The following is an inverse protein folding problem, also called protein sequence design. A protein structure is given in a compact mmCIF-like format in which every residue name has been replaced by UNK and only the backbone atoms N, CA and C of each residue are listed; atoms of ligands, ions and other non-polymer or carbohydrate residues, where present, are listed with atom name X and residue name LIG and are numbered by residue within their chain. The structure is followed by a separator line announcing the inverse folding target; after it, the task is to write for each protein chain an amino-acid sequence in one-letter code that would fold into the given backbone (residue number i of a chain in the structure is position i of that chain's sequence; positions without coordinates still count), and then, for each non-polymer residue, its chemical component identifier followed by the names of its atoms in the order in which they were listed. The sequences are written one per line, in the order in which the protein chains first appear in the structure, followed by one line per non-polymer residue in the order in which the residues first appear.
data_IF_627754944045
#
_entry.id   IF_627754944045
#
_cell.length_a   1.000
_cell.length_b   1.000
_cell.length_c   1.000
_cell.angle_alpha   90.00
_cell.angle_beta   90.00
_cell.angle_gamma   90.00
#
_symmetry.space_group_name_H-M   'P 1'
#
loop_
_entity.id
_entity.type
_entity.pdbx_description
1 polymer ?
#
# COMPACT_ATOMS: atom_id res chain seq x y z
N UNK A 1 -7.65 15.88 19.83
CA UNK A 1 -6.99 16.18 18.65
C UNK A 1 -7.70 15.39 17.61
N UNK A 2 -8.42 16.58 16.47
CA UNK A 2 -9.04 15.60 15.78
C UNK A 2 -7.64 14.76 14.42
N UNK A 3 -8.56 13.60 14.51
CA UNK A 3 -7.12 12.90 13.75
C UNK A 3 -7.34 12.78 12.38
N UNK A 4 -6.41 13.51 12.05
CA UNK A 4 -5.61 13.99 10.72
C UNK A 4 -5.62 12.86 9.83
N UNK A 5 -6.30 11.41 10.06
CA UNK A 5 -6.47 10.41 8.94
C UNK A 5 -7.65 10.13 8.54
N UNK A 6 -7.64 10.29 6.81
CA UNK A 6 -8.85 10.69 6.33
C UNK A 6 -8.63 9.28 5.44
N UNK A 7 -9.98 8.98 4.54
CA UNK A 7 -9.90 7.97 3.70
C UNK A 7 -9.71 8.70 2.35
N UNK A 8 -8.93 8.07 1.14
CA UNK A 8 -8.79 8.61 0.18
C UNK A 8 -9.98 9.28 -0.95
N UNK A 9 -11.43 8.37 -0.62
CA UNK A 9 -12.37 9.04 -0.81
C UNK A 9 -13.23 10.41 -0.35
N UNK A 10 -12.58 10.61 0.93
CA UNK A 10 -12.68 11.74 1.68
C UNK A 10 -11.56 13.11 1.32
N UNK A 11 -10.73 12.96 0.54
CA UNK A 11 -10.24 14.16 -0.03
C UNK A 11 -10.43 15.07 -1.13
N UNK A 12 -10.23 16.31 -0.94
CA UNK A 12 -10.24 17.31 -2.43
C UNK A 12 -9.69 16.55 -3.10
N UNK A 13 -10.41 17.10 -4.70
CA UNK A 13 -9.71 16.89 -5.92
C UNK A 13 -7.90 17.17 -5.64
N UNK A 14 -7.17 17.91 -5.10
CA UNK A 14 -6.38 18.72 -5.37
C UNK A 14 -5.46 17.54 -4.06
N UNK A 15 -6.06 16.92 -3.24
CA UNK A 15 -5.45 15.96 -1.89
C UNK A 15 -4.73 14.68 -2.33
N UNK A 16 -6.32 14.63 -3.71
CA UNK A 16 -6.06 12.94 -4.22
C UNK A 16 -4.60 13.10 -4.68
N UNK A 17 -4.18 14.17 -5.59
CA UNK A 17 -3.82 14.01 -6.84
C UNK A 17 -1.85 14.20 -5.60
N UNK A 18 -2.15 14.82 -4.70
CA UNK A 18 -0.83 14.84 -3.88
C UNK A 18 -0.46 13.13 -3.05
N UNK A 19 -2.42 12.48 -2.79
CA UNK A 19 -1.55 11.16 -2.24
C UNK A 19 -0.93 10.13 -3.59
N UNK A 20 -2.05 10.58 -4.89
CA UNK A 20 -1.08 9.86 -5.77
C UNK A 20 0.38 10.17 -6.21
N UNK A 21 0.40 11.44 -6.17
CA UNK A 21 1.92 11.91 -6.37
C UNK A 21 2.90 11.26 -5.49
N UNK A 22 2.62 11.00 -4.10
CA UNK A 22 3.16 10.29 -3.03
C UNK A 22 3.11 8.78 -3.30
N UNK A 23 2.64 8.02 -3.96
CA UNK A 23 2.34 6.40 -4.68
C UNK A 23 3.65 6.71 -5.43
N UNK A 24 3.41 7.83 -6.37
CA UNK A 24 4.25 6.91 -7.55
C UNK A 24 5.79 7.83 -7.36
N UNK A 25 5.77 8.87 -6.36
CA UNK A 25 7.37 8.59 -5.91
C UNK A 25 7.88 7.87 -4.94
N UNK A 26 7.01 7.01 -3.93
CA UNK A 26 7.60 5.73 -3.48
C UNK A 26 7.39 4.37 -4.47
N UNK A 27 6.43 4.11 -5.58
CA UNK A 27 6.83 3.05 -5.96
C UNK A 27 6.58 3.05 -7.23
N UNK A 28 6.47 4.25 -7.90
CA UNK A 28 6.32 4.32 -9.55
C UNK A 28 7.81 4.02 -10.43
N UNK A 29 8.82 3.34 -10.09
CA UNK A 29 9.44 2.83 -10.59
C UNK A 29 9.16 1.04 -10.42
N UNK A 30 8.20 0.81 -10.47
CA UNK A 30 7.64 -0.28 -10.67
C UNK A 30 7.21 -0.39 -11.54
N UNK A 31 6.23 0.80 -12.05
CA UNK A 31 4.70 1.23 -12.95
C UNK A 31 5.73 1.21 -14.53
N UNK A 32 5.93 0.16 -14.87
CA UNK A 32 7.04 0.42 -15.96
C UNK A 32 5.90 0.54 -17.34
N UNK A 33 4.55 0.25 -17.03
CA UNK A 33 3.89 0.16 -17.80
C UNK A 33 3.46 1.26 -18.46
N UNK A 34 4.18 2.56 -18.68
CA UNK A 34 4.28 3.47 -19.18
C UNK A 34 4.99 4.67 -18.69
N UNK A 35 6.01 5.42 -19.48
CA UNK A 35 6.76 6.26 -19.23
C UNK A 35 5.99 7.64 -18.83
N UNK A 36 4.81 7.96 -19.44
CA UNK A 36 3.84 9.33 -18.94
C UNK A 36 3.44 9.37 -17.73
N UNK A 37 4.15 10.59 -16.89
CA UNK A 37 3.91 10.23 -15.39
C UNK A 37 2.25 10.80 -15.24
N UNK A 38 1.74 11.75 -16.55
CA UNK A 38 0.65 12.20 -16.12
C UNK A 38 -0.39 11.18 -16.33
N UNK A 39 -0.13 10.15 -17.51
CA UNK A 39 -1.39 9.14 -17.78
C UNK A 39 -1.10 8.26 -16.34
N UNK A 40 0.33 8.04 -15.70
CA UNK A 40 0.11 7.29 -14.35
C UNK A 40 -0.70 7.47 -13.26
N UNK A 41 -0.71 9.34 -13.43
CA UNK A 41 -1.20 9.77 -12.59
C UNK A 41 -2.66 9.90 -12.36
N UNK A 42 -2.94 10.26 -13.66
CA UNK A 42 -4.84 10.37 -14.16
C UNK A 42 -5.10 8.79 -13.64
N UNK A 43 -4.31 7.82 -14.24
CA UNK A 43 -4.73 5.96 -14.10
C UNK A 43 -5.10 5.88 -12.39
N UNK A 44 -3.89 6.51 -11.33
CA UNK A 44 -3.92 5.77 -9.86
C UNK A 44 -5.01 6.99 -9.56
N UNK A 45 -5.60 7.89 -10.10
CA UNK A 45 -6.48 8.92 -9.47
C UNK A 45 -8.26 7.71 -9.44
N UNK A 46 -8.33 6.86 -10.70
CA UNK A 46 -9.31 5.75 -10.91
C UNK A 46 -9.42 4.81 -10.60
N UNK A 47 -8.02 4.35 -10.05
CA UNK A 47 -8.04 2.68 -9.68
C UNK A 47 -7.69 2.38 -8.24
N UNK A 48 -7.50 3.45 -7.63
CA UNK A 48 -7.36 3.71 -5.89
C UNK A 48 -8.53 3.32 -5.28
N UNK A 49 -8.73 2.16 -4.71
CA UNK A 49 -9.88 2.43 -3.66
C UNK A 49 -10.01 3.18 -2.67
N UNK A 50 -11.74 3.78 -3.09
CA UNK A 50 -11.68 4.97 -1.89
C UNK A 50 -11.56 5.01 -0.58
N UNK A 51 -12.00 3.62 -0.10
CA UNK A 51 -11.75 3.43 1.76
C UNK A 51 -10.51 2.35 1.92
N UNK A 52 -10.07 2.05 0.98
CA UNK A 52 -8.99 1.23 1.08
C UNK A 52 -7.46 1.69 1.25
N UNK A 53 -7.17 3.11 1.02
CA UNK A 53 -6.52 4.02 1.13
C UNK A 53 -6.87 5.03 2.17
N UNK A 54 -5.55 5.34 3.30
CA UNK A 54 -5.47 6.01 4.17
C UNK A 54 -4.64 6.76 4.47
N UNK A 55 -4.98 8.20 4.48
CA UNK A 55 -4.10 9.46 4.40
C UNK A 55 -3.97 10.03 5.34
N UNK A 56 -2.48 10.21 6.00
CA UNK A 56 -2.47 11.60 6.97
C UNK A 56 -2.09 12.73 5.67
N UNK A 57 -2.80 13.19 6.83
CA UNK A 57 -2.77 14.99 6.85
C UNK A 57 -2.37 15.69 7.78
N UNK A 58 -1.62 17.05 7.02
CA UNK A 58 -0.94 17.85 8.03
C UNK A 58 -1.78 19.51 7.35
N UNK A 59 -2.59 19.98 8.03
CA UNK A 59 -3.23 21.09 7.30
C UNK A 59 -3.78 20.66 5.96
N UNK A 60 -3.63 21.17 5.04
CA UNK A 60 -4.08 20.51 3.98
C UNK A 60 -3.25 19.56 2.65
N UNK A 61 -2.14 19.52 3.07
CA UNK A 61 -1.49 18.83 2.71
C UNK A 61 -1.03 16.98 3.04
N UNK A 62 -1.36 16.31 1.75
CA UNK A 62 -1.39 14.80 2.64
C UNK A 62 1.02 14.16 2.60
N UNK A 63 0.70 13.62 3.65
CA UNK A 63 1.75 13.36 4.10
C UNK A 63 2.59 12.30 4.56
N UNK A 64 1.29 11.62 4.16
CA UNK A 64 1.22 9.76 4.25
C UNK A 64 0.30 9.17 3.70
N UNK A 65 0.36 8.00 2.87
CA UNK A 65 -0.58 6.85 2.75
C UNK A 65 -0.02 5.38 3.32
N UNK A 66 -1.29 5.20 3.40
CA UNK A 66 -1.09 3.62 3.46
C UNK A 66 -2.17 2.68 2.92
N UNK A 67 -2.04 1.93 2.16
CA UNK A 67 -3.41 0.74 1.50
C UNK A 67 -3.26 -0.44 2.02
N UNK A 68 -4.98 -0.67 2.44
CA UNK A 68 -4.73 -1.77 3.08
C UNK A 68 -5.61 -2.93 2.28
N UNK A 69 -5.40 -4.18 2.49
CA UNK A 69 -5.94 -5.18 1.89
C UNK A 69 -6.64 -6.36 2.59
N UNK A 70 -7.69 -7.18 1.94
CA UNK A 70 -7.80 -8.55 2.75
C UNK A 70 -7.53 -9.52 1.96
N UNK A 71 -8.04 -10.77 2.48
CA UNK A 71 -8.47 -11.83 1.24
C UNK A 71 -9.37 -12.02 0.68
N UNK A 72 -9.56 -11.05 0.38
CA UNK A 72 -10.92 -10.85 -0.57
C UNK A 72 -10.69 -9.89 -1.79
N UNK A 73 -10.10 -8.12 -0.87
CA UNK A 73 -10.00 -7.11 -1.47
C UNK A 73 -8.67 -6.56 -1.24
N UNK A 74 -7.93 -5.82 -2.84
CA UNK A 74 -7.01 -4.91 -2.65
C UNK A 74 -7.11 -3.31 -2.99
N UNK A 75 -6.13 -2.54 -2.31
CA UNK A 75 -6.72 -1.16 -2.28
C UNK A 75 -5.86 -0.67 -3.78
N UNK A 76 -5.50 -1.45 -4.91
CA UNK A 76 -5.31 -0.90 -6.38
C UNK A 76 -6.04 -2.10 -7.38
N UNK A 77 -6.57 -1.90 -7.90
CA UNK A 77 -7.45 -2.25 -8.68
C UNK A 77 -7.09 -2.08 -10.27
N UNK A 78 -6.77 -2.73 -11.31
CA UNK A 78 -6.14 -2.17 -12.54
C UNK A 78 -7.66 -2.64 -13.69
N UNK A 79 -8.60 -1.85 -13.19
CA UNK A 79 -10.22 -1.95 -14.13
C UNK A 79 -9.43 -2.20 -15.19
N UNK A 80 -10.33 -3.11 -16.14
CA UNK A 80 -9.97 -3.60 -17.59
C UNK A 80 -10.27 -2.06 -18.37
N UNK A 81 -11.44 -1.32 -18.15
CA UNK A 81 -12.29 -0.35 -18.74
C UNK A 81 -11.30 0.93 -18.55
N UNK A 82 -10.98 1.30 -17.06
CA UNK A 82 -9.80 2.49 -17.25
C UNK A 82 -8.77 2.36 -17.74
N UNK A 83 -8.02 0.72 -17.73
CA UNK A 83 -7.09 0.79 -18.49
C UNK A 83 -7.15 1.16 -19.86
N UNK A 84 -8.31 0.74 -20.65
CA UNK A 84 -8.66 0.96 -21.89
C UNK A 84 -8.48 1.96 -22.33
N UNK A 85 -9.20 3.08 -21.30
CA UNK A 85 -9.66 4.84 -21.84
C UNK A 85 -8.19 5.10 -21.82
N UNK A 86 -7.09 4.62 -21.15
CA UNK A 86 -5.95 5.22 -20.81
C UNK A 86 -4.82 4.96 -22.17
N UNK A 87 -4.83 3.60 -22.38
CA UNK A 87 -3.80 3.28 -23.34
C UNK A 87 -4.60 1.92 -24.60
N UNK A 88 -6.10 2.80 -24.50
CA UNK A 88 -6.35 1.70 -26.00
C UNK A 88 -6.91 0.13 -25.27
N UNK A 89 -8.00 -0.49 -26.11
CA UNK A 89 -8.34 -1.70 -26.42
C UNK A 89 -7.49 -2.51 -26.48
N UNK A 90 -6.64 -2.80 -26.93
CA UNK A 90 -5.32 -4.40 -26.89
C UNK A 90 -4.71 -3.88 -25.72
N UNK A 91 -3.54 -2.91 -25.47
CA UNK A 91 -2.36 -2.31 -24.84
C UNK A 91 -3.02 -2.66 -23.20
N UNK A 92 -4.41 -1.76 -23.30
CA UNK A 92 -5.21 -1.61 -21.87
C UNK A 92 -5.48 -3.01 -21.13
N UNK A 93 -6.11 -3.33 -22.30
CA UNK A 93 -6.25 -5.40 -21.76
C UNK A 93 -5.24 -5.72 -21.20
N UNK A 94 -4.12 -6.02 -21.58
CA UNK A 94 -2.48 -6.81 -21.61
C UNK A 94 -2.41 -5.84 -19.90
N UNK A 95 -2.18 -4.53 -19.84
CA UNK A 95 -1.75 -3.82 -18.28
C UNK A 95 -2.78 -4.27 -17.41
N UNK A 96 -4.65 -4.27 -17.52
CA UNK A 96 -5.16 -4.60 -16.92
C UNK A 96 -4.97 -6.33 -16.25
N UNK A 97 -4.76 -7.26 -16.87
CA UNK A 97 -4.52 -8.95 -16.84
C UNK A 97 -2.95 -8.76 -15.74
N UNK A 98 -1.99 -8.06 -16.80
CA UNK A 98 -0.44 -8.34 -16.10
C UNK A 98 -0.47 -7.49 -14.63
N UNK A 99 -1.35 -6.63 -14.50
CA UNK A 99 -0.95 -5.98 -13.32
C UNK A 99 -1.59 -6.24 -12.03
N UNK A 100 -2.76 -6.93 -12.84
CA UNK A 100 -4.03 -7.42 -11.25
C UNK A 100 -3.56 -8.79 -11.71
N UNK A 101 -2.73 -9.62 -11.70
CA UNK A 101 -1.95 -10.97 -11.53
C UNK A 101 -1.20 -10.82 -9.96
N UNK A 102 -0.41 -9.53 -10.24
CA UNK A 102 0.24 -9.39 -8.84
C UNK A 102 -0.53 -8.23 -7.71
N UNK A 103 -1.36 -7.36 -8.32
CA UNK A 103 -2.16 -6.47 -7.17
C UNK A 103 -2.78 -6.79 -6.53
N UNK A 104 -4.18 -8.31 -7.38
CA UNK A 104 -5.31 -8.71 -6.59
C UNK A 104 -4.79 -9.90 -6.02
N UNK A 105 -3.46 -10.39 -6.34
CA UNK A 105 -2.91 -11.59 -5.62
C UNK A 105 -3.13 -10.89 -3.60
N UNK A 106 -3.77 -12.37 -3.44
CA UNK A 106 -4.45 -12.14 -1.88
C UNK A 106 -3.17 -12.70 -1.14
N UNK A 107 -2.50 -12.02 -0.50
CA UNK A 107 -1.21 -12.17 0.43
C UNK A 107 -1.83 -13.05 1.69
N UNK A 108 -2.92 -12.12 2.34
CA UNK A 108 -3.80 -12.97 3.45
C UNK A 108 -4.53 -14.03 3.21
N UNK A 109 -4.99 -14.82 3.69
CA UNK A 109 -5.93 -15.70 3.80
C UNK A 109 -7.22 -15.86 5.02
N UNK A 110 -6.45 -15.69 6.01
CA UNK A 110 -7.80 -15.31 7.30
C UNK A 110 -8.83 -14.05 7.31
N UNK A 111 -9.74 -14.03 7.13
CA UNK A 111 -10.94 -13.07 7.60
C UNK A 111 -11.03 -12.58 8.38
N UNK A 112 -9.85 -12.61 9.13
CA UNK A 112 -9.31 -11.90 10.66
C UNK A 112 -7.86 -10.70 10.39
N UNK A 113 -7.19 -11.48 9.46
CA UNK A 113 -5.90 -10.81 8.74
C UNK A 113 -6.26 -9.62 7.79
N UNK A 114 -5.35 -8.34 8.38
CA UNK A 114 -5.25 -6.97 7.33
C UNK A 114 -4.10 -7.25 7.10
N UNK A 115 -4.12 -6.96 5.64
CA UNK A 115 -2.36 -6.77 4.92
C UNK A 115 -2.47 -5.32 4.58
N UNK A 116 -1.59 -4.92 5.00
CA UNK A 116 -0.95 -3.28 4.80
C UNK A 116 0.38 -4.06 3.74
N UNK A 117 -0.72 -3.61 2.54
CA UNK A 117 -0.03 -3.26 0.69
C UNK A 117 0.85 -2.35 0.76
N UNK A 118 1.07 -1.18 0.86
CA UNK A 118 1.68 0.21 0.80
C UNK A 118 1.57 1.06 1.90
N UNK A 119 3.05 1.49 2.35
CA UNK A 119 3.12 2.50 3.01
C UNK A 119 4.41 3.47 2.69
N UNK A 120 3.94 4.53 2.19
CA UNK A 120 4.79 5.74 1.62
C UNK A 120 4.50 7.34 2.97
N UNK A 121 5.81 7.64 3.14
CA UNK A 121 5.50 8.89 3.53
C UNK A 121 6.29 10.19 2.77
N UNK A 122 6.23 11.13 2.91
CA UNK A 122 6.73 12.48 2.22
C UNK A 122 8.18 12.42 2.65
N UNK A 123 8.75 12.58 1.53
CA UNK A 123 10.68 12.87 2.10
C UNK A 123 10.76 13.71 2.42
N UNK A 124 10.60 14.85 3.29
CA UNK A 124 10.69 15.73 3.69
C UNK A 124 10.21 15.67 5.07
N UNK A 125 8.97 14.43 5.52
CA UNK A 125 8.78 14.36 6.70
C UNK A 125 8.80 12.48 7.08
N UNK A 126 9.87 12.01 6.11
CA UNK A 126 10.19 10.59 7.10
C UNK A 126 10.61 11.21 8.38
N UNK A 127 10.85 10.11 9.29
CA UNK A 127 10.91 9.88 10.38
C UNK A 127 10.46 10.84 11.21
N UNK A 128 8.79 11.48 11.41
CA UNK A 128 8.49 11.94 11.81
C UNK A 128 7.41 11.24 12.73
N UNK A 129 7.59 10.30 12.61
CA UNK A 129 6.43 9.24 13.10
C UNK A 129 5.15 8.96 12.58
N UNK A 130 5.09 9.83 11.17
CA UNK A 130 3.88 9.95 10.34
C UNK A 130 3.69 7.73 9.75
N UNK A 131 4.37 7.47 9.52
CA UNK A 131 4.44 5.99 9.35
C UNK A 131 3.75 5.08 10.68
N UNK A 132 4.23 5.43 11.68
CA UNK A 132 4.04 4.73 12.97
C UNK A 132 2.24 4.83 13.54
N UNK A 133 2.00 6.25 13.42
CA UNK A 133 0.66 6.77 13.15
C UNK A 133 -0.28 6.16 12.82
N UNK A 134 -0.03 5.88 11.07
CA UNK A 134 -0.63 5.41 10.17
C UNK A 134 -0.63 3.53 10.59
N UNK A 135 -0.02 3.14 10.91
CA UNK A 135 0.37 1.48 11.80
C UNK A 135 -0.69 1.61 12.69
N UNK A 136 -0.68 2.40 13.66
CA UNK A 136 -1.42 2.87 15.16
C UNK A 136 -2.80 2.36 14.51
N UNK A 137 -2.91 3.24 13.28
CA UNK A 137 -4.63 3.50 13.02
C UNK A 137 -5.43 2.46 12.42
N UNK A 138 -4.45 1.71 11.68
CA UNK A 138 -4.74 0.20 11.43
C UNK A 138 -4.47 -1.09 12.40
N UNK A 139 -4.21 -0.86 13.41
CA UNK A 139 -3.99 -1.36 14.73
C UNK A 139 -5.25 -1.02 15.62
N UNK A 140 -6.40 -0.25 15.11
CA UNK A 140 -6.82 0.12 16.05
C UNK A 140 -8.24 -0.92 14.96
N UNK A 141 -8.34 -1.12 14.15
CA UNK A 141 -9.19 -1.78 13.44
C UNK A 141 -9.60 -2.83 13.73
N UNK A 142 -11.41 -3.41 14.87
CA UNK A 142 -11.31 -4.35 15.34
C UNK A 142 -12.16 -5.51 14.59
N UNK A 143 -12.15 -5.61 13.34
CA UNK A 143 -12.36 -6.70 12.53
C UNK A 143 -10.75 -7.27 12.53
N UNK A 144 -9.84 -7.02 12.85
CA UNK A 144 -8.78 -7.63 12.42
C UNK A 144 -7.87 -8.48 13.92
N UNK A 145 -7.51 -9.39 13.70
CA UNK A 145 -6.42 -10.04 14.68
C UNK A 145 -5.05 -9.61 14.72
N UNK A 146 -4.52 -9.95 13.45
CA UNK A 146 -3.58 -9.10 12.58
C UNK A 146 -2.98 -8.84 11.71
N UNK A 147 -1.99 -7.81 11.49
CA UNK A 147 -1.96 -6.87 10.61
C UNK A 147 -0.67 -8.04 10.07
N UNK A 148 -0.05 -8.12 8.75
CA UNK A 148 0.45 -8.41 7.46
C UNK A 148 1.05 -7.49 6.45
N UNK A 149 2.66 -7.81 6.29
CA UNK A 149 3.30 -6.72 5.72
C UNK A 149 4.14 -7.72 4.88
N UNK A 150 4.22 -7.29 3.33
CA UNK A 150 5.69 -7.63 2.77
C UNK A 150 6.45 -6.07 2.27
N UNK A 151 7.53 -7.05 2.84
CA UNK A 151 9.21 -6.47 2.54
C UNK A 151 10.16 -7.17 1.70
N UNK A 152 10.66 -6.24 0.85
CA UNK A 152 11.88 -7.05 0.38
C UNK A 152 13.18 -7.26 1.15
N UNK A 153 13.98 -8.00 1.02
CA UNK A 153 14.86 -8.35 1.93
C UNK A 153 16.07 -7.21 2.14
N UNK A 154 16.10 -6.78 0.57
CA UNK A 154 17.35 -5.30 0.38
C UNK A 154 16.81 -3.97 1.34
N UNK A 155 15.51 -3.86 1.52
CA UNK A 155 14.69 -2.33 2.13
C UNK A 155 14.70 -3.02 2.93
N UNK A 156 16.02 -2.59 3.99
CA UNK A 156 16.90 -2.42 5.44
C UNK A 156 15.58 -1.61 6.00
N UNK A 157 15.89 -0.62 5.59
CA UNK A 157 14.77 0.76 6.21
C UNK A 157 13.59 0.18 6.53
N UNK A 158 12.88 -0.31 5.70
CA UNK A 158 11.41 -0.54 6.10
C UNK A 158 11.65 -1.94 6.91
N UNK A 159 12.09 -3.05 7.38
CA UNK A 159 12.17 -3.81 7.89
C UNK A 159 12.92 -3.36 9.35
N UNK A 160 13.56 -2.11 9.27
CA UNK A 160 13.94 -1.82 11.00
C UNK A 160 12.39 -0.64 11.32
N UNK A 161 12.13 -0.01 10.56
CA UNK A 161 10.32 -0.14 10.62
C UNK A 161 9.50 -0.43 11.25
N UNK A 162 9.32 -1.44 10.05
CA UNK A 162 8.53 -2.55 11.11
C UNK A 162 8.57 -3.29 12.52
N UNK A 163 9.73 -3.75 12.43
CA UNK A 163 10.49 -4.07 13.39
C UNK A 163 10.07 -3.12 15.21
N UNK A 164 10.54 -1.61 14.50
CA UNK A 164 10.43 -0.63 15.91
C UNK A 164 8.51 -0.50 16.18
N UNK A 165 7.67 -1.35 15.19
CA UNK A 165 6.51 -1.26 15.24
C UNK A 165 6.04 -2.81 15.60
N UNK A 166 6.68 -3.42 15.96
CA UNK A 166 6.49 -4.66 16.51
C UNK A 166 5.82 -5.74 15.82
N UNK A 167 6.57 -5.49 14.36
CA UNK A 167 6.13 -6.60 13.49
C UNK A 167 7.47 -8.02 13.92
N UNK A 168 6.85 -9.02 13.54
CA UNK A 168 8.10 -10.23 13.68
C UNK A 168 8.02 -10.68 12.16
N UNK A 169 9.30 -11.08 12.23
CA UNK A 169 9.29 -12.14 10.47
C UNK A 169 8.55 -13.03 11.06
N UNK A 170 7.62 -13.55 10.02
CA UNK A 170 6.96 -14.62 9.88
C UNK A 170 7.12 -15.51 8.75
N UNK A 171 8.03 -15.29 8.38
CA UNK A 171 8.16 -16.08 6.69
C UNK A 171 9.32 -15.30 5.85
N UNK A 172 10.08 -16.27 5.26
CA UNK A 172 11.29 -16.07 4.19
C UNK A 172 10.96 -16.58 3.12
N UNK A 173 10.62 -15.67 1.86
CA UNK A 173 10.32 -16.70 0.52
C UNK A 173 11.77 -16.25 -0.15
N UNK A 174 12.55 -17.32 0.31
CA UNK A 174 14.21 -17.25 -0.49
C UNK A 174 14.05 -17.77 -2.18
N UNK A 175 13.14 -18.14 -2.11
CA UNK A 175 13.41 -18.78 -3.56
C UNK A 175 12.33 -17.51 -4.63
N UNK A 176 12.82 -16.77 -4.85
CA UNK A 176 11.85 -15.40 -5.77
C UNK A 176 12.33 -14.93 -6.77
N UNK A 177 11.78 -15.11 -7.49
CA UNK A 177 11.93 -14.38 -9.27
C UNK A 177 12.61 -13.20 -8.76
N UNK A 178 11.78 -12.36 -7.99
CA UNK A 178 12.54 -10.66 -7.55
C UNK A 178 14.19 -10.83 -6.90
N UNK A 179 14.73 -12.13 -6.54
CA UNK A 179 15.69 -11.57 -6.47
C UNK A 179 16.55 -11.30 -7.65
N UNK A 180 16.11 -12.19 -8.83
CA UNK A 180 17.08 -11.68 -10.12
C UNK A 180 16.46 -10.22 -10.27
N UNK A 181 15.44 -10.03 -10.56
CA UNK A 181 15.66 -8.08 -10.30
C UNK A 181 16.26 -7.36 -9.35
N UNK A 182 16.95 -7.62 -8.12
CA UNK A 182 17.71 -7.16 -7.49
C UNK A 182 17.02 -6.56 -6.31
N UNK A 183 15.93 -6.55 -6.12
CA UNK A 183 15.27 -6.31 -4.99
C UNK A 183 15.50 -7.11 -3.74
N UNK A 184 16.15 -8.21 -3.85
CA UNK A 184 15.94 -9.30 -3.02
C UNK A 184 14.97 -10.55 -3.06
N UNK A 185 14.72 -10.84 -2.12
CA UNK A 185 13.54 -11.51 -1.80
C UNK A 185 12.10 -10.98 -1.06
N UNK A 186 10.79 -11.38 -0.90
CA UNK A 186 9.67 -10.90 0.18
C UNK A 186 9.95 -11.80 1.50
N UNK A 187 10.21 -10.72 1.88
CA UNK A 187 9.88 -11.31 3.88
C UNK A 187 8.66 -10.58 4.23
N UNK A 188 7.68 -11.85 4.77
CA UNK A 188 6.61 -12.02 5.17
C UNK A 188 6.73 -11.46 7.10
N UNK A 189 6.49 -9.82 7.61
CA UNK A 189 5.92 -9.68 8.75
C UNK A 189 5.03 -10.02 9.28
N UNK A 190 4.65 -10.26 10.69
CA UNK A 190 3.34 -10.08 10.96
C UNK A 190 3.37 -9.32 12.41
N UNK A 191 2.13 -8.79 12.95
CA UNK A 191 2.07 -8.36 14.54
C UNK A 191 0.79 -8.56 14.94
N UNK A 192 0.48 -8.93 15.66
CA UNK A 192 -0.75 -9.96 16.36
C UNK A 192 -1.35 -8.08 16.94
N UNK A 193 -2.46 -8.05 16.89
CA UNK A 193 -3.34 -6.89 17.66
C UNK A 193 -4.40 -6.97 18.40
N UNK A 194 -4.92 -8.20 18.67
CA UNK A 194 -5.42 -9.12 19.79
C UNK A 194 -5.05 -8.48 20.89
N UNK A 195 -5.72 -7.66 22.07
CA UNK A 195 -5.17 -7.69 23.02
C UNK A 195 -5.64 -9.00 23.79
N UNK A 196 -4.48 -9.40 24.50
CA UNK A 196 -4.15 -10.42 25.38
C UNK A 196 -5.27 -10.37 26.26
N UNK A 197 -6.86 -10.42 26.01
CA UNK A 197 -7.36 -10.99 27.48
C UNK A 197 -6.83 -11.35 28.41
N UNK A 198 -6.66 -10.57 29.71
CA UNK A 198 -5.55 -10.63 30.48
C UNK A 198 -6.67 -11.67 31.45
N UNK A 199 -6.78 -12.99 31.36
CA UNK A 199 -7.51 -14.13 31.85
C UNK A 199 -7.16 -13.88 33.70
#
# INVERSE_FOLDING_TARGET
MKENILEFGELSLSQKEEAVALFLDGFGQYMTFSKDEKVKKQLFMEIFDSKLFLCYLEGDKVLGLMGLGTNKVRPINFKKDVCKKYFGKFKGTIISRQMNASFQKAVVKGDRELYLDTLVTHPSHRSKGIGTILVNKACSLKDYDSIIVEVFSKNKKAIKFYKKNEFVISKKHKFSFMRLLGSGYPIKMTKNIKCKETI
#
